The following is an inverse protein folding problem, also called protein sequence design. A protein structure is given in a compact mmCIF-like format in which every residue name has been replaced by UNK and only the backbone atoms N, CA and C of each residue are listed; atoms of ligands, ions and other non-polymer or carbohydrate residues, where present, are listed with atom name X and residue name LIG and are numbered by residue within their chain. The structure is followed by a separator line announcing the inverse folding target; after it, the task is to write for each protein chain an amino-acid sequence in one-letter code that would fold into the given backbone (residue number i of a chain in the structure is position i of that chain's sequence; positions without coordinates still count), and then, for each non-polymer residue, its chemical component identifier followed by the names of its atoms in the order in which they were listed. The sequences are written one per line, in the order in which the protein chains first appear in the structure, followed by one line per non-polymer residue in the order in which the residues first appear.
data_IF_610010304638
#
_entry.id   IF_610010304638
#
_cell.length_a   1.000
_cell.length_b   1.000
_cell.length_c   1.000
_cell.angle_alpha   90.00
_cell.angle_beta   90.00
_cell.angle_gamma   90.00
#
_symmetry.space_group_name_H-M   'P 1'
#
loop_
_entity.id
_entity.type
_entity.pdbx_description
1 polymer ?
#
# COMPACT_ATOMS: atom_id res chain seq x y z
N UNK A 1 -7.99 -15.82 18.71
CA UNK A 1 -7.43 -14.37 18.44
C UNK A 1 -8.28 -13.98 16.68
N UNK A 2 -8.75 -12.97 17.02
CA UNK A 2 -9.78 -12.56 16.22
C UNK A 2 -9.03 -11.96 14.84
N UNK A 3 -8.67 -12.26 13.99
CA UNK A 3 -8.07 -12.00 12.59
C UNK A 3 -8.94 -10.43 12.56
N UNK A 4 -8.11 -9.03 12.95
CA UNK A 4 -8.46 -7.72 12.68
C UNK A 4 -8.71 -7.73 10.84
N UNK A 5 -10.21 -7.80 10.11
CA UNK A 5 -10.79 -7.43 9.16
C UNK A 5 -10.43 -6.20 9.14
N UNK A 6 -9.44 -5.81 8.14
CA UNK A 6 -8.85 -4.82 7.51
C UNK A 6 -9.89 -4.03 6.63
N UNK A 7 -10.44 -2.69 7.52
CA UNK A 7 -11.66 -2.74 6.27
C UNK A 7 -11.79 -2.34 4.88
N UNK A 8 -11.35 -2.95 3.71
CA UNK A 8 -11.58 -2.81 2.43
C UNK A 8 -12.62 -2.45 2.39
N UNK A 9 -12.93 -1.51 1.82
CA UNK A 9 -14.03 -1.18 1.37
C UNK A 9 -14.13 -1.99 -0.27
N UNK A 10 -15.51 -2.31 0.12
CA UNK A 10 -16.38 -2.99 -1.08
C UNK A 10 -16.12 -2.39 -2.61
N UNK A 11 -16.07 -3.33 -3.54
CA UNK A 11 -15.71 -3.11 -5.35
C UNK A 11 -16.29 -2.18 -5.37
N UNK A 12 -18.15 -2.36 -5.34
CA UNK A 12 -19.32 -1.39 -5.83
C UNK A 12 -18.82 -0.21 -4.95
N UNK A 13 -18.44 0.45 -3.81
CA UNK A 13 -18.47 1.20 -3.37
C UNK A 13 -17.14 1.98 -4.00
N UNK A 14 -16.34 1.37 -4.10
CA UNK A 14 -15.05 1.96 -4.72
C UNK A 14 -15.26 2.47 -6.58
N UNK A 15 -16.05 1.33 -6.90
CA UNK A 15 -16.32 1.87 -8.42
C UNK A 15 -17.13 3.48 -8.52
N UNK A 16 -17.60 3.45 -7.40
CA UNK A 16 -18.44 4.90 -7.12
C UNK A 16 -17.96 6.39 -6.72
N UNK A 17 -16.59 5.71 -6.46
CA UNK A 17 -15.05 6.86 -6.30
C UNK A 17 -15.14 7.65 -7.59
N UNK A 18 -14.64 8.89 -7.23
CA UNK A 18 -14.32 9.95 -8.45
C UNK A 18 -12.81 10.32 -8.38
N UNK A 19 -12.18 9.78 -7.64
CA UNK A 19 -11.08 9.79 -7.66
C UNK A 19 -10.30 8.86 -6.43
N UNK A 20 -9.02 8.74 -6.44
CA UNK A 20 -7.87 7.68 -5.80
C UNK A 20 -6.50 8.40 -5.18
N UNK A 21 -6.00 7.92 -4.15
CA UNK A 21 -4.89 8.57 -3.49
C UNK A 21 -4.29 7.61 -2.86
N UNK A 22 -2.87 7.57 -3.33
CA UNK A 22 -1.99 6.82 -2.66
C UNK A 22 -1.28 7.71 -1.98
N UNK A 23 -0.89 7.83 -0.25
CA UNK A 23 -0.56 8.54 0.27
C UNK A 23 0.73 7.91 1.07
N UNK A 24 1.77 7.83 0.02
CA UNK A 24 2.83 7.37 0.95
C UNK A 24 3.91 8.19 1.51
N UNK A 25 5.24 7.70 2.25
CA UNK A 25 5.61 8.63 2.34
C UNK A 25 6.42 9.39 1.75
N UNK A 26 7.28 8.69 0.96
CA UNK A 26 8.65 9.57 0.04
C UNK A 26 7.32 10.13 -1.43
N UNK A 27 6.28 9.42 -1.83
CA UNK A 27 5.82 10.22 -2.40
C UNK A 27 4.27 9.88 -2.78
N UNK A 28 3.67 10.85 -3.04
CA UNK A 28 1.97 11.50 -2.94
C UNK A 28 1.47 11.04 -4.71
N UNK A 29 0.65 10.18 -5.16
CA UNK A 29 0.05 9.97 -5.72
C UNK A 29 -1.66 9.77 -6.11
N UNK A 30 -2.30 10.88 -7.38
CA UNK A 30 -3.60 11.07 -7.31
C UNK A 30 -3.79 10.12 -9.21
N UNK A 31 -4.79 9.60 -8.80
CA UNK A 31 -5.55 9.02 -9.94
C UNK A 31 -6.87 9.22 -9.60
N UNK A 32 -7.64 10.00 -10.73
CA UNK A 32 -8.75 10.62 -11.36
C UNK A 32 -9.27 9.67 -12.35
N UNK A 33 -10.76 9.23 -12.15
CA UNK A 33 -11.51 8.56 -12.38
C UNK A 33 -11.87 8.88 -14.07
N UNK A 34 -11.33 8.08 -15.54
CA UNK A 34 -11.56 8.36 -16.66
C UNK A 34 -10.43 9.52 -17.30
N UNK A 35 -9.26 9.89 -16.45
CA UNK A 35 -8.10 10.86 -16.47
C UNK A 35 -6.85 10.47 -15.87
N UNK A 36 -6.97 8.89 -15.37
CA UNK A 36 -5.70 8.22 -15.27
C UNK A 36 -4.67 8.91 -13.87
N UNK A 37 -3.79 8.19 -13.62
CA UNK A 37 -2.37 9.20 -12.97
C UNK A 37 -2.56 10.58 -13.44
N UNK A 38 -2.81 11.34 -12.17
CA UNK A 38 -2.47 13.05 -12.84
C UNK A 38 -1.31 13.49 -11.63
N UNK A 39 -1.42 12.68 -10.60
CA UNK A 39 -0.24 13.24 -9.70
C UNK A 39 0.66 12.06 -9.45
N UNK A 40 1.84 12.26 -9.96
CA UNK A 40 3.19 11.42 -9.09
C UNK A 40 4.16 12.52 -8.66
N UNK A 41 4.39 13.04 -7.36
CA UNK A 41 4.91 13.87 -6.91
C UNK A 41 5.83 13.65 -5.75
N UNK A 42 6.65 13.68 -5.06
CA UNK A 42 7.48 14.02 -3.70
C UNK A 42 6.73 14.20 -2.40
N UNK A 43 6.35 13.40 -1.61
CA UNK A 43 5.18 13.76 -0.77
C UNK A 43 5.93 15.10 0.50
N UNK A 44 6.09 16.30 0.15
CA UNK A 44 7.68 17.19 0.48
C UNK A 44 6.96 18.38 0.34
N UNK A 45 6.66 19.69 1.57
CA UNK A 45 6.34 20.80 1.45
C UNK A 45 7.52 21.81 2.13
N UNK A 46 7.82 22.96 1.15
CA UNK A 46 8.90 23.58 1.89
C UNK A 46 7.56 25.07 2.55
N UNK A 47 7.93 25.31 3.83
CA UNK A 47 7.33 26.25 4.64
C UNK A 47 8.07 27.28 5.20
N UNK A 48 7.71 28.65 4.88
CA UNK A 48 8.10 29.73 5.76
C UNK A 48 7.77 29.47 7.45
N UNK A 49 9.06 29.38 7.85
CA UNK A 49 8.57 29.10 9.25
C UNK A 49 7.72 30.63 10.27
N UNK A 50 8.58 31.60 9.57
CA UNK A 50 7.67 33.00 10.45
C UNK A 50 6.17 32.94 9.54
N UNK A 51 5.94 32.85 8.86
CA UNK A 51 4.51 33.33 8.13
C UNK A 51 3.79 32.09 8.20
N UNK A 52 4.15 30.83 8.21
CA UNK A 52 2.99 29.62 7.89
C UNK A 52 2.79 29.40 6.60
N UNK A 53 3.69 30.30 5.72
CA UNK A 53 2.97 30.25 4.03
C UNK A 53 4.20 29.13 3.34
N UNK A 54 3.03 28.41 2.33
CA UNK A 54 3.74 27.50 1.93
C UNK A 54 4.19 28.03 0.64
N UNK A 55 5.62 27.60 0.33
CA UNK A 55 6.61 27.92 -0.69
C UNK A 55 6.68 27.11 -1.67
N UNK A 56 7.09 25.71 -1.79
CA UNK A 56 7.16 24.53 -2.78
C UNK A 56 5.87 23.56 -2.21
N UNK A 57 5.99 22.80 -3.01
CA UNK A 57 5.60 21.28 -2.93
C UNK A 57 6.32 20.69 -3.66
N UNK A 58 6.40 19.35 -3.77
CA UNK A 58 6.10 18.08 -4.66
C UNK A 58 8.09 18.34 -4.99
N UNK A 59 8.56 18.07 -6.14
CA UNK A 59 9.89 18.24 -7.03
C UNK A 59 10.78 19.34 -6.25
N UNK A 60 9.58 20.52 -6.46
CA UNK A 60 10.36 22.09 -5.86
C UNK A 60 10.73 21.78 -4.64
N UNK A 61 9.80 21.29 -3.82
CA UNK A 61 10.51 21.13 -2.45
C UNK A 61 11.31 20.17 -1.83
N UNK A 62 11.20 19.32 -2.59
CA UNK A 62 12.45 18.41 -2.10
C UNK A 62 13.93 18.70 -2.56
N UNK A 63 14.17 19.54 -3.23
CA UNK A 63 14.91 20.39 -4.16
C UNK A 63 15.66 21.13 -3.55
N UNK A 64 14.28 21.47 -2.44
CA UNK A 64 15.37 22.81 -1.74
C UNK A 64 15.55 21.81 0.05
N UNK A 65 15.37 20.96 0.02
CA UNK A 65 16.15 20.08 0.79
C UNK A 65 17.44 19.93 1.25
N UNK A 66 17.75 20.73 2.67
CA UNK A 66 19.20 21.18 2.64
C UNK A 66 19.81 22.18 2.23
N UNK A 67 19.28 23.13 1.55
CA UNK A 67 19.41 24.44 0.62
C UNK A 67 18.96 25.08 1.14
N UNK A 68 18.08 25.18 1.86
CA UNK A 68 17.33 26.17 2.75
C UNK A 68 17.59 27.18 3.60
N UNK A 69 17.46 28.51 3.82
CA UNK A 69 17.99 29.29 4.80
C UNK A 69 16.81 28.71 6.22
N UNK A 70 17.38 29.22 7.37
CA UNK A 70 16.73 28.82 8.48
C UNK A 70 15.36 29.19 8.81
N UNK A 71 15.02 30.05 8.00
CA UNK A 71 13.39 30.39 8.17
C UNK A 71 12.67 29.97 7.50
N UNK A 72 13.25 28.83 6.17
CA UNK A 72 12.36 27.78 4.96
C UNK A 72 12.73 26.17 5.80
N UNK A 73 11.44 25.81 6.09
CA UNK A 73 11.50 24.11 6.72
C UNK A 73 11.14 23.59 5.57
N UNK A 74 11.62 22.67 5.45
CA UNK A 74 10.45 21.30 4.01
C UNK A 74 10.60 19.96 5.08
N UNK A 75 9.34 19.92 5.27
CA UNK A 75 8.40 18.93 5.61
C UNK A 75 7.80 18.07 4.67
N UNK A 76 7.62 16.66 5.52
CA UNK A 76 6.62 15.55 5.05
C UNK A 76 5.36 15.49 5.67
N UNK A 77 4.52 15.83 5.14
CA UNK A 77 3.42 15.28 6.21
C UNK A 77 2.76 13.68 6.65
N UNK A 78 3.60 12.89 5.52
CA UNK A 78 3.09 11.66 5.48
C UNK A 78 4.60 11.21 5.79
N UNK A 79 4.35 10.15 7.04
CA UNK A 79 5.59 9.34 7.69
C UNK A 79 4.90 7.60 7.80
N UNK A 80 5.79 6.87 8.17
CA UNK A 80 5.39 5.14 8.04
C UNK A 80 4.03 4.95 7.36
N UNK A 81 3.86 5.72 5.74
CA UNK A 81 2.47 5.50 5.65
C UNK A 81 1.35 6.07 5.91
N UNK A 82 1.36 6.81 6.86
CA UNK A 82 0.22 7.70 7.79
C UNK A 82 0.62 9.36 7.82
N UNK A 83 -0.57 9.78 7.90
CA UNK A 83 -0.32 10.90 7.73
C UNK A 83 -0.38 11.49 9.13
N UNK A 84 0.80 12.26 9.11
CA UNK A 84 1.52 12.69 10.99
C UNK A 84 0.69 14.62 10.82
N UNK A 85 0.82 15.07 9.90
CA UNK A 85 0.21 16.41 9.46
C UNK A 85 -1.23 16.97 8.37
N UNK A 86 -1.94 16.57 8.49
CA UNK A 86 -3.40 16.86 8.41
C UNK A 86 -3.33 17.74 7.62
N UNK A 87 -3.02 19.20 8.09
CA UNK A 87 -3.15 20.30 7.69
C UNK A 87 -2.26 20.54 6.74
N UNK A 88 -0.73 19.83 6.63
CA UNK A 88 -0.09 20.15 5.91
C UNK A 88 -0.06 19.44 4.30
N UNK A 89 -0.93 18.06 4.84
CA UNK A 89 -1.14 17.29 3.28
C UNK A 89 -2.16 17.42 2.87
N UNK A 90 -2.97 18.20 3.44
CA UNK A 90 -4.35 19.09 2.71
C UNK A 90 -3.91 20.15 2.34
N UNK A 91 -2.61 20.96 2.43
CA UNK A 91 -2.24 22.14 1.68
C UNK A 91 -1.60 21.46 0.84
N UNK A 92 -0.78 20.87 0.70
CA UNK A 92 0.43 19.88 -0.07
C UNK A 92 -0.65 19.38 -1.30
N UNK A 93 -1.77 18.38 -1.18
CA UNK A 93 -2.61 17.93 -2.20
C UNK A 93 -3.44 18.99 -2.99
N UNK A 94 -3.69 19.87 -2.38
CA UNK A 94 -4.73 21.32 -2.92
C UNK A 94 -3.78 22.05 -4.24
N UNK A 95 -2.33 21.71 -3.38
CA UNK A 95 -1.53 22.56 -4.99
C UNK A 95 -0.93 21.58 -5.72
N UNK A 96 -0.68 20.07 -5.57
CA UNK A 96 -0.40 19.23 -6.39
C UNK A 96 -1.40 18.86 -7.47
N UNK A 97 -2.76 18.99 -6.93
CA UNK A 97 -3.68 18.82 -7.96
C UNK A 97 -4.10 20.03 -8.70
N UNK A 98 -3.80 21.23 -8.33
CA UNK A 98 -3.71 22.03 -9.39
C UNK A 98 -5.22 22.64 -9.34
N UNK A 99 -5.64 24.15 -10.21
CA UNK A 99 -6.61 24.84 -10.34
C UNK A 99 -7.52 23.85 -11.24
N UNK A 100 -7.25 23.34 -12.11
CA UNK A 100 -8.59 23.06 -13.10
C UNK A 100 -8.68 21.44 -12.41
N UNK A 101 -8.32 20.38 -12.33
CA UNK A 101 -8.31 19.52 -11.39
C UNK A 101 -9.20 19.70 -10.34
N UNK A 102 -8.95 20.18 -9.17
CA UNK A 102 -9.68 20.91 -8.24
C UNK A 102 -10.97 21.31 -8.51
N UNK A 103 -11.48 22.43 -9.73
CA UNK A 103 -12.23 22.68 -10.07
C UNK A 103 -13.21 21.51 -10.75
N UNK A 104 -12.69 20.69 -11.54
CA UNK A 104 -13.20 19.62 -12.13
C UNK A 104 -14.01 18.75 -10.73
N UNK A 105 -13.35 18.84 -10.07
CA UNK A 105 -13.58 17.39 -8.51
C UNK A 105 -14.99 18.34 -8.26
N UNK A 106 -14.64 19.51 -7.84
CA UNK A 106 -15.43 20.22 -6.75
C UNK A 106 -17.21 20.38 -7.61
N UNK A 107 -17.29 20.24 -8.94
CA UNK A 107 -18.42 20.23 -9.74
C UNK A 107 -18.94 18.51 -9.69
N UNK A 108 -18.53 17.76 -8.93
CA UNK A 108 -19.06 16.10 -9.23
C UNK A 108 -20.05 16.37 -7.35
N UNK A 109 -21.12 16.38 -8.24
CA UNK A 109 -22.16 16.13 -6.64
C UNK A 109 -22.06 14.67 -5.74
N UNK A 110 -21.81 15.28 -4.59
CA UNK A 110 -21.66 13.93 -3.85
C UNK A 110 -20.11 13.59 -4.11
N UNK A 111 -18.97 14.30 -3.77
CA UNK A 111 -17.87 14.09 -4.16
C UNK A 111 -17.30 12.32 -3.38
N UNK A 112 -16.65 11.60 -3.78
CA UNK A 112 -15.77 10.38 -3.14
C UNK A 112 -14.65 10.27 -3.30
N UNK A 113 -14.33 9.59 -2.89
CA UNK A 113 -12.73 9.46 -2.97
C UNK A 113 -11.99 7.80 -2.23
N UNK A 114 -10.99 7.26 -2.53
CA UNK A 114 -10.24 6.07 -1.84
C UNK A 114 -9.16 6.46 -1.77
N UNK A 115 -8.80 6.33 -0.85
CA UNK A 115 -7.15 6.19 0.21
C UNK A 115 -6.48 4.73 0.16
N UNK A 116 -5.41 4.55 -0.15
CA UNK A 116 -4.54 3.37 0.37
C UNK A 116 -4.90 3.34 2.00
N UNK A 117 -4.45 2.92 2.55
CA UNK A 117 -3.80 2.77 3.76
C UNK A 117 -2.96 1.23 4.31
N UNK A 118 -1.69 1.31 4.88
CA UNK A 118 -1.22 -0.03 5.52
C UNK A 118 -2.16 -1.01 6.08
N UNK A 119 -1.67 -1.96 5.86
CA UNK A 119 -2.85 -3.14 6.69
C UNK A 119 -3.02 -3.43 8.09
N UNK A 120 -1.80 -3.03 8.88
CA UNK A 120 -2.17 -2.97 10.10
C UNK A 120 -2.21 -1.14 10.68
N UNK A 121 -3.07 -0.38 9.85
CA UNK A 121 -3.48 1.17 10.34
C UNK A 121 -4.27 0.79 11.42
N UNK A 122 -3.81 1.52 12.49
CA UNK A 122 -4.15 2.50 13.39
C UNK A 122 -5.43 2.95 13.26
N UNK A 123 -6.67 2.75 14.26
CA UNK A 123 -7.75 3.95 13.88
C UNK A 123 -7.41 5.19 13.93
N UNK A 124 -6.82 5.91 14.42
CA UNK A 124 -5.99 7.06 14.44
C UNK A 124 -5.65 7.54 13.05
N UNK A 125 -4.49 6.85 12.54
CA UNK A 125 -3.92 6.71 10.89
C UNK A 125 -4.94 6.52 10.09
N UNK A 126 -5.82 5.71 10.07
CA UNK A 126 -7.30 5.74 9.45
C UNK A 126 -7.91 6.89 8.96
N UNK A 127 -8.26 7.41 10.41
CA UNK A 127 -8.97 8.41 10.39
C UNK A 127 -8.33 10.16 9.53
N UNK A 128 -6.83 9.87 10.14
CA UNK A 128 -5.90 11.10 9.84
C UNK A 128 -6.36 11.20 8.02
N UNK A 129 -6.36 9.70 7.45
CA UNK A 129 -6.07 10.19 6.05
C UNK A 129 -7.43 10.13 5.15
N UNK A 130 -8.81 9.65 6.15
CA UNK A 130 -9.86 10.56 5.83
C UNK A 130 -10.00 11.64 5.83
N UNK A 131 -9.93 12.10 6.98
CA UNK A 131 -9.95 14.04 7.47
C UNK A 131 -9.20 14.41 5.98
N UNK A 132 -7.70 13.90 6.21
CA UNK A 132 -7.22 14.26 4.89
C UNK A 132 -7.78 14.72 3.63
N UNK A 133 -8.61 14.00 3.12
CA UNK A 133 -9.37 13.87 1.97
C UNK A 133 -10.90 14.33 1.94
N UNK A 134 -11.37 14.49 3.02
CA UNK A 134 -12.75 15.08 3.60
C UNK A 134 -12.33 16.74 3.03
N UNK A 135 -11.02 17.63 4.05
CA UNK A 135 -10.53 18.67 3.49
C UNK A 135 -10.49 18.91 1.82
N UNK A 136 -10.46 17.79 0.99
CA UNK A 136 -9.92 18.36 -0.31
C UNK A 136 -11.68 18.27 -0.82
N UNK A 137 -12.67 18.17 -0.26
CA UNK A 137 -13.78 18.37 -0.87
C UNK A 137 -14.85 16.80 -0.97
N UNK A 138 -14.08 15.63 -0.19
CA UNK A 138 -14.49 14.43 -0.32
C UNK A 138 -15.68 13.78 0.66
N UNK A 139 -16.87 13.86 0.19
CA UNK A 139 -17.90 13.49 1.09
C UNK A 139 -17.79 12.21 1.54
N UNK A 140 -17.19 11.51 0.69
CA UNK A 140 -16.90 10.03 1.77
C UNK A 140 -16.08 9.39 1.18
N UNK A 141 -15.00 8.68 2.01
CA UNK A 141 -13.49 8.20 1.36
C UNK A 141 -13.79 6.85 2.06
N UNK A 142 -13.35 6.11 1.06
CA UNK A 142 -13.41 4.67 1.34
C UNK A 142 -11.96 4.49 1.25
N UNK A 143 -11.36 3.18 2.22
CA UNK A 143 -10.01 3.17 2.77
C UNK A 143 -10.33 1.58 1.82
N UNK A 144 -8.87 1.39 1.02
CA UNK A 144 -8.21 0.28 0.61
C UNK A 144 -6.62 0.20 1.19
N UNK A 145 -6.80 -1.49 1.53
CA UNK A 145 -5.47 -2.14 1.97
C UNK A 145 -4.54 -1.59 0.83
N UNK A 146 -3.25 -1.04 1.31
CA UNK A 146 -1.96 -1.20 0.13
C UNK A 146 -1.91 -2.33 -0.27
N UNK A 147 -1.67 -3.58 0.56
CA UNK A 147 -1.34 -4.86 0.11
C UNK A 147 -2.73 -4.98 -1.01
N UNK A 148 -3.32 -4.77 -1.19
CA UNK A 148 -4.80 -5.44 -2.19
C UNK A 148 -4.49 -4.35 -3.47
N UNK A 149 -4.51 -3.41 -2.57
CA UNK A 149 -4.19 -2.49 -4.08
C UNK A 149 -3.29 -2.66 -4.93
N UNK A 150 -1.85 -3.19 -4.25
CA UNK A 150 -0.98 -3.38 -4.96
C UNK A 150 -0.49 -4.49 -6.06
N UNK A 151 -1.39 -5.74 -5.11
CA UNK A 151 -1.51 -7.03 -5.83
C UNK A 151 -2.59 -6.76 -7.11
N UNK A 152 -3.43 -6.20 -6.79
CA UNK A 152 -4.15 -5.78 -8.49
C UNK A 152 -3.31 -4.74 -9.06
N UNK A 153 -2.84 -3.47 -8.79
CA UNK A 153 -1.96 -3.38 -9.62
C UNK A 153 -1.24 -3.78 -10.01
N UNK A 154 -0.02 -4.68 -9.77
CA UNK A 154 0.77 -5.68 -10.74
C UNK A 154 0.10 -6.87 -11.41
N UNK A 155 -1.44 -6.95 -11.37
CA UNK A 155 -1.78 -7.99 -12.33
C UNK A 155 -2.15 -9.57 -11.65
N UNK A 156 -1.81 -9.58 -10.19
CA UNK A 156 -1.65 -10.86 -9.67
C UNK A 156 -3.17 -11.24 -9.89
N UNK A 157 -3.46 -12.46 -9.54
CA UNK A 157 -4.74 -13.24 -9.59
C UNK A 157 -5.46 -13.54 -8.49
N UNK A 158 -5.62 -11.94 -7.20
CA UNK A 158 -5.96 -12.40 -6.12
C UNK A 158 -7.11 -12.85 -5.81
N UNK A 159 -8.29 -13.20 -6.67
CA UNK A 159 -9.62 -13.73 -7.02
C UNK A 159 -9.65 -15.35 -6.43
N UNK A 160 -8.15 -16.06 -7.08
CA UNK A 160 -8.12 -17.92 -7.13
C UNK A 160 -7.94 -18.18 -5.75
N UNK A 161 -8.54 -19.16 -5.59
CA UNK A 161 -8.29 -20.30 -4.31
C UNK A 161 -6.58 -20.61 -4.34
N UNK A 162 -5.76 -19.84 -5.27
CA UNK A 162 -4.66 -20.49 -5.01
C UNK A 162 -3.60 -18.72 -4.19
N UNK A 163 -2.51 -19.45 -3.36
CA UNK A 163 -2.12 -18.47 -2.73
C UNK A 163 -1.17 -17.23 -3.86
N UNK A 164 -0.87 -16.22 -3.46
CA UNK A 164 0.00 -15.74 -4.41
C UNK A 164 0.64 -14.53 -3.01
N UNK A 165 1.74 -14.39 -2.85
CA UNK A 165 3.04 -13.81 -1.99
C UNK A 165 2.85 -12.45 -2.73
N UNK A 166 3.14 -11.43 -2.21
CA UNK A 166 3.10 -9.78 -2.41
C UNK A 166 4.19 -9.17 -1.57
N UNK A 167 4.81 -8.34 -2.04
CA UNK A 167 5.78 -7.68 -1.08
C UNK A 167 5.77 -6.22 -1.12
N UNK A 168 5.19 -5.03 -0.48
CA UNK A 168 5.16 -3.76 -0.67
C UNK A 168 6.38 -3.05 -0.35
N UNK A 169 7.44 -2.94 -0.87
CA UNK A 169 8.77 -2.35 -0.18
C UNK A 169 8.31 -0.73 -0.53
N UNK A 170 8.37 -0.19 0.50
CA UNK A 170 7.96 1.46 0.87
C UNK A 170 9.23 2.14 1.09
N UNK A 171 9.31 3.24 1.47
CA UNK A 171 10.15 4.44 2.06
C UNK A 171 10.70 3.63 3.69
N UNK A 172 9.84 3.78 4.35
CA UNK A 172 9.87 3.74 5.31
C UNK A 172 9.52 2.53 5.97
N UNK A 173 8.70 1.94 5.37
CA UNK A 173 8.61 -0.01 5.71
C UNK A 173 7.82 -0.33 4.82
N UNK A 174 8.54 -2.08 4.99
CA UNK A 174 8.38 -3.05 3.59
C UNK A 174 7.25 -3.90 4.73
N UNK A 175 5.52 -4.43 3.59
CA UNK A 175 4.67 -4.73 4.30
C UNK A 175 4.73 -6.29 3.14
N UNK A 176 4.40 -7.59 3.99
CA UNK A 176 4.80 -8.66 3.66
C UNK A 176 2.86 -9.05 3.49
N UNK A 177 2.88 -9.86 2.55
CA UNK A 177 1.50 -10.26 2.77
C UNK A 177 1.15 -11.55 2.00
N UNK A 178 -0.06 -12.77 2.49
CA UNK A 178 -0.28 -13.97 1.59
C UNK A 178 -1.45 -13.78 1.77
N UNK A 179 -1.90 -13.59 -0.48
CA UNK A 179 -3.19 -13.33 -0.42
C UNK A 179 -3.97 -14.95 -1.13
N UNK A 180 -5.07 -14.81 -0.80
CA UNK A 180 -6.18 -15.74 -1.57
C UNK A 180 -7.79 -15.43 -1.42
N UNK A 181 -7.72 -15.81 -2.31
CA UNK A 181 -9.69 -15.63 -2.37
C UNK A 181 -10.14 -14.16 -2.28
N UNK A 182 -9.30 -13.22 -2.61
CA UNK A 182 -9.46 -11.90 -2.79
C UNK A 182 -9.23 -11.57 -0.90
N UNK A 183 -8.34 -12.32 -0.24
CA UNK A 183 -8.19 -11.78 0.98
C UNK A 183 -7.10 -11.87 1.39
N UNK A 184 -6.62 -11.16 2.77
CA UNK A 184 -5.26 -11.41 3.49
C UNK A 184 -4.95 -12.52 4.16
N UNK A 185 -4.39 -13.65 4.07
CA UNK A 185 -4.54 -14.79 4.58
C UNK A 185 -3.63 -14.31 6.08
N UNK A 186 -2.25 -14.20 5.48
CA UNK A 186 -1.13 -13.41 6.80
C UNK A 186 -0.60 -12.08 5.94
N UNK A 187 -0.28 -11.51 6.85
CA UNK A 187 0.77 -10.20 6.59
C UNK A 187 1.20 -9.56 7.88
N UNK A 188 2.54 -8.87 7.42
CA UNK A 188 3.46 -8.56 8.72
C UNK A 188 4.23 -7.37 7.86
N UNK A 189 4.24 -6.10 8.92
CA UNK A 189 4.71 -4.84 8.57
C UNK A 189 5.67 -4.69 8.98
N UNK A 190 7.03 -4.83 8.46
CA UNK A 190 8.60 -4.78 8.99
C UNK A 190 8.76 -2.74 9.15
N UNK A 191 9.25 -2.18 9.88
CA UNK A 191 9.28 -1.21 10.14
C UNK A 191 10.91 -0.69 9.26
N UNK A 192 11.08 -1.25 7.95
CA UNK A 192 12.67 -0.61 7.51
C UNK A 192 12.32 -0.94 5.72
N UNK A 193 12.59 0.07 5.69
CA UNK A 193 12.28 0.39 3.50
C UNK A 193 13.41 1.38 3.11
N UNK A 194 13.26 1.79 2.15
CA UNK A 194 14.67 2.73 1.86
C UNK A 194 15.27 3.50 2.26
N UNK A 195 14.63 4.42 3.37
CA UNK A 195 15.29 5.22 4.17
C UNK A 195 16.22 4.82 5.37
N UNK A 196 16.01 3.30 5.47
CA UNK A 196 16.66 2.73 6.08
C UNK A 196 18.12 2.08 5.63
N UNK A 197 18.15 1.79 4.51
CA UNK A 197 18.87 1.80 3.62
C UNK A 197 19.88 3.26 3.08
N UNK A 198 19.30 3.94 2.91
CA UNK A 198 19.28 5.60 2.98
C UNK A 198 20.74 5.80 4.15
N UNK A 199 20.24 6.04 5.48
CA UNK A 199 20.74 6.30 6.15
C UNK A 199 22.04 5.06 6.60
N UNK A 200 21.94 3.72 6.62
CA UNK A 200 23.12 2.84 6.52
C UNK A 200 24.16 3.44 5.98
N UNK A 201 23.98 3.57 4.61
CA UNK A 201 25.03 4.29 3.69
C UNK A 201 25.71 5.82 3.99
N UNK A 202 24.60 6.76 4.84
CA UNK A 202 25.10 7.87 5.15
C UNK A 202 26.07 7.39 6.61
N UNK A 203 25.96 6.30 7.68
CA UNK A 203 26.45 6.27 8.68
C UNK A 203 27.87 5.56 8.16
N UNK A 204 27.75 4.74 7.13
CA UNK A 204 28.96 4.11 6.43
C UNK A 204 29.95 4.97 5.73
N UNK A 205 29.60 5.73 5.00
CA UNK A 205 30.07 7.02 5.19
C UNK A 205 31.00 7.97 5.93
N UNK A 206 30.18 8.63 6.58
CA UNK A 206 30.25 9.08 7.70
C UNK A 206 31.25 8.86 9.37
N UNK A 207 31.25 7.26 9.26
CA UNK A 207 32.12 6.31 10.33
C UNK A 207 33.52 5.50 9.34
N UNK A 208 33.53 5.45 8.33
CA UNK A 208 34.50 4.68 8.02
C UNK A 208 35.69 5.72 7.33
N UNK A 209 34.61 6.87 6.90
CA UNK A 209 35.58 7.92 5.30
C UNK A 209 35.14 9.01 6.47
N UNK A 210 34.81 9.53 7.19
CA UNK A 210 34.34 10.73 7.83
C UNK A 210 33.89 12.29 7.06
N UNK A 211 32.94 11.34 6.09
CA UNK A 211 32.27 12.04 4.99
C UNK A 211 31.31 12.30 5.27
N UNK A 212 30.28 13.66 5.21
CA UNK A 212 29.18 13.92 5.48
C UNK A 212 29.21 14.10 4.28
N UNK A 213 27.51 13.42 3.52
CA UNK A 213 26.71 12.91 2.36
C UNK A 213 26.00 14.24 2.17
N UNK A 214 25.29 15.10 1.51
CA UNK A 214 24.14 15.14 1.33
C UNK A 214 23.14 14.32 0.77
N UNK A 215 21.89 14.82 1.52
CA UNK A 215 20.81 13.55 1.22
C UNK A 215 20.52 13.85 -0.01
N UNK A 216 20.33 14.17 -1.16
CA UNK A 216 20.20 14.11 -2.61
C UNK A 216 21.28 13.65 -3.29
N UNK A 217 22.44 12.96 -2.63
CA UNK A 217 23.66 12.57 -3.20
C UNK A 217 23.34 10.64 -2.72
N UNK A 218 22.92 10.21 -2.24
CA UNK A 218 22.47 9.06 -1.66
C UNK A 218 21.64 8.34 -2.75
N UNK A 219 21.27 8.33 -3.35
CA UNK A 219 20.33 7.94 -4.06
C UNK A 219 21.04 7.40 -5.58
N UNK A 220 21.75 8.75 -6.53
CA UNK A 220 22.49 8.34 -7.63
C UNK A 220 23.22 7.66 -6.85
N UNK A 221 24.30 7.76 -5.80
CA UNK A 221 25.28 6.77 -5.24
C UNK A 221 24.52 5.03 -5.39
N UNK A 222 23.28 4.66 -5.15
CA UNK A 222 22.51 3.36 -5.11
C UNK A 222 22.35 3.39 -6.46
N UNK A 223 22.00 3.91 -7.41
CA UNK A 223 21.79 3.72 -9.01
C UNK A 223 23.60 3.45 -9.43
N UNK A 224 24.31 4.06 -9.01
CA UNK A 224 25.61 4.05 -10.02
C UNK A 224 26.64 2.21 -9.10
N UNK A 225 25.86 2.23 -8.12
CA UNK A 225 26.16 0.83 -7.89
C UNK A 225 25.33 -0.15 -8.14
N UNK A 226 24.00 0.28 -9.07
CA UNK A 226 23.18 -1.16 -9.81
C UNK A 226 23.94 -1.66 -10.74
N UNK A 227 25.02 -1.02 -11.36
CA UNK A 227 25.44 -1.24 -12.30
C UNK A 227 24.79 -1.00 -13.86
N UNK A 228 24.93 -1.10 -15.20
CA UNK A 228 24.14 -0.88 -16.10
C UNK A 228 23.85 -2.16 -16.78
N UNK A 229 22.63 -2.83 -15.62
CA UNK A 229 21.87 -3.74 -15.82
C UNK A 229 23.12 -5.15 -16.23
N UNK A 230 22.36 -6.79 -15.27
CA UNK A 230 22.90 -7.81 -15.80
C UNK A 230 24.05 -8.20 -15.45
N UNK A 231 25.17 -7.54 -14.91
CA UNK A 231 26.61 -7.94 -14.47
C UNK A 231 26.76 -7.89 -12.93
N UNK A 232 27.48 -8.57 -12.13
CA UNK A 232 27.64 -8.72 -11.17
C UNK A 232 28.92 -7.66 -10.94
N UNK A 233 29.53 -7.25 -11.77
CA UNK A 233 30.43 -6.28 -12.53
C UNK A 233 30.08 -5.30 -12.39
N UNK A 234 29.72 -4.25 -11.64
CA UNK A 234 29.90 -2.92 -11.56
C UNK A 234 31.50 -2.71 -10.97
N UNK A 235 31.48 -1.00 -10.98
CA UNK A 235 33.37 -0.93 -11.04
C UNK A 235 33.30 -1.23 -9.57
N UNK A 236 34.71 -1.96 -8.95
CA UNK A 236 35.16 -2.05 -8.11
C UNK A 236 34.83 -1.30 -7.20
N UNK A 237 35.11 0.43 -7.49
CA UNK A 237 35.15 1.20 -6.54
C UNK A 237 34.18 2.46 -7.35
N UNK A 238 33.30 3.47 -6.46
CA UNK A 238 33.16 4.86 -7.22
C UNK A 238 33.33 6.00 -5.93
N UNK A 239 33.98 7.25 -6.99
CA UNK A 239 33.80 8.14 -6.27
C UNK A 239 32.69 9.02 -5.99
N UNK A 240 33.00 9.50 -4.62
CA UNK A 240 31.87 10.39 -3.80
C UNK A 240 32.45 11.10 -3.34
N UNK A 241 31.30 12.62 -3.48
CA UNK A 241 31.70 13.99 -3.24
C UNK A 241 31.36 13.68 -2.25
N UNK A 242 31.59 14.83 -0.67
CA UNK A 242 30.73 15.30 0.38
C UNK A 242 31.26 15.98 0.85
N UNK A 243 31.18 16.36 2.42
CA UNK A 243 31.57 17.46 3.42
C UNK A 243 32.56 16.52 4.13
N UNK A 244 34.00 16.73 3.87
CA UNK A 244 34.84 16.75 5.38
C UNK A 244 34.07 17.10 7.31
N UNK A 245 34.31 15.31 7.90
CA UNK A 245 33.63 15.90 9.22
C UNK A 245 34.64 17.02 10.11
N UNK A 246 35.79 16.85 9.95
CA UNK A 246 36.62 17.50 10.74
C UNK A 246 37.51 18.95 10.14
N UNK A 247 37.24 19.04 8.88
CA UNK A 247 38.21 20.20 8.21
C UNK A 247 36.54 21.32 7.75
N UNK A 248 35.36 20.38 7.58
CA UNK A 248 34.00 21.07 7.10
C UNK A 248 34.32 21.68 5.36
N UNK A 249 35.60 20.87 5.04
CA UNK A 249 36.07 21.51 3.68
C UNK A 249 35.33 20.49 2.35
N UNK A 250 35.04 20.59 1.11
CA UNK A 250 34.41 19.49 0.31
C UNK A 250 35.74 18.54 0.25
N UNK A 251 35.59 17.20 0.16
CA UNK A 251 35.96 15.62 -0.07
C UNK A 251 35.65 15.01 -0.97
N UNK A 252 36.40 14.51 -1.93
CA UNK A 252 36.22 12.97 -2.42
C UNK A 252 36.81 12.36 -2.49
N UNK A 253 35.83 10.78 -1.74
CA UNK A 253 36.55 9.78 -1.49
C UNK A 253 35.92 8.68 -2.31
N UNK A 254 37.13 7.55 -2.70
CA UNK A 254 37.00 6.75 -3.15
C UNK A 254 36.78 5.61 -2.41
N UNK A 255 34.93 4.66 -2.55
CA UNK A 255 34.44 3.85 -1.58
C UNK A 255 34.39 2.64 -2.44
N UNK A 256 34.88 1.57 -1.97
CA UNK A 256 34.27 0.42 -2.50
C UNK A 256 33.01 -0.52 -2.28
N UNK A 257 32.42 -0.53 -3.45
CA UNK A 257 31.36 -0.99 -3.99
C UNK A 257 30.72 -2.01 -3.01
N UNK A 258 31.35 -3.12 -2.89
CA UNK A 258 31.15 -4.67 -1.81
C UNK A 258 30.77 -4.19 -0.47
N UNK A 259 31.72 -3.06 -0.04
CA UNK A 259 31.34 -2.70 1.55
C UNK A 259 30.04 -1.71 1.72
N UNK A 260 29.50 -0.78 -0.07
CA UNK A 260 28.64 -0.46 0.51
C UNK A 260 27.25 -1.52 0.22
N UNK A 261 27.51 -2.36 -1.03
CA UNK A 261 26.50 -3.51 -1.23
C UNK A 261 26.13 -4.02 0.91
N UNK A 262 27.18 -4.21 1.70
CA UNK A 262 27.34 -4.96 2.66
C UNK A 262 26.70 -3.85 3.51
N UNK A 263 26.93 -2.65 3.40
CA UNK A 263 26.01 -1.49 4.59
C UNK A 263 24.36 -1.86 3.67
N UNK A 264 24.06 -1.70 2.67
CA UNK A 264 22.33 -2.26 2.14
C UNK A 264 21.71 -3.30 2.92
N UNK A 265 22.40 -4.33 2.63
CA UNK A 265 22.00 -5.65 3.08
C UNK A 265 21.98 -5.97 4.48
N UNK A 266 22.15 -5.37 5.77
CA UNK A 266 22.22 -5.03 6.92
C UNK A 266 20.80 -4.69 7.21
N UNK A 267 20.29 -3.47 7.14
CA UNK A 267 18.98 -3.06 7.44
C UNK A 267 18.13 -4.42 6.93
N UNK A 268 18.00 -4.59 5.64
CA UNK A 268 17.14 -5.56 5.05
C UNK A 268 17.04 -7.25 5.47
N UNK A 269 17.67 -7.56 6.33
CA UNK A 269 18.13 -8.53 7.10
C UNK A 269 16.54 -8.80 7.89
N UNK A 270 15.74 -7.67 8.56
CA UNK A 270 14.64 -7.42 9.41
C UNK A 270 13.25 -7.90 8.28
N UNK A 271 13.59 -8.18 6.72
CA UNK A 271 12.81 -8.01 5.88
C UNK A 271 12.38 -9.69 5.77
N UNK A 272 14.06 -10.64 5.58
CA UNK A 272 13.72 -11.79 5.61
C UNK A 272 12.85 -12.59 6.99
N UNK A 273 13.40 -11.80 8.21
CA UNK A 273 12.67 -12.49 9.21
C UNK A 273 11.18 -11.84 9.07
N UNK A 274 10.70 -11.10 9.22
CA UNK A 274 9.07 -10.57 8.40
C UNK A 274 8.62 -11.83 7.36
N UNK A 275 9.26 -11.94 5.95
CA UNK A 275 8.81 -12.66 5.70
C UNK A 275 8.98 -14.66 6.35
N UNK A 276 9.94 -14.69 6.91
CA UNK A 276 9.71 -15.90 7.87
C UNK A 276 8.86 -16.38 8.50
N UNK A 277 8.02 -15.14 9.33
CA UNK A 277 6.91 -14.90 10.26
C UNK A 277 5.98 -14.84 9.28
N UNK A 278 5.24 -14.69 8.51
CA UNK A 278 4.68 -14.66 7.32
C UNK A 278 4.33 -16.12 7.16
N UNK A 279 5.17 -16.67 6.41
CA UNK A 279 5.55 -18.25 6.01
C UNK A 279 5.23 -18.95 7.30
N UNK A 280 5.61 -18.99 8.17
CA UNK A 280 5.05 -20.02 9.35
C UNK A 280 3.82 -19.61 10.04
N UNK A 281 3.19 -18.39 9.92
CA UNK A 281 2.02 -18.48 10.22
C UNK A 281 1.04 -18.30 8.76
N UNK A 282 1.23 -19.15 7.74
CA UNK A 282 0.49 -19.22 6.73
C UNK A 282 -0.22 -20.79 6.97
N UNK A 283 -1.34 -21.25 6.49
CA UNK A 283 -1.53 -22.59 5.85
C UNK A 283 -0.51 -23.36 5.43
N UNK A 284 -0.12 -24.86 5.62
CA UNK A 284 0.45 -25.11 4.57
C UNK A 284 0.34 -25.54 3.48
N UNK A 285 -0.77 -25.83 2.66
CA UNK A 285 -1.36 -25.77 1.11
C UNK A 285 -1.71 -24.83 0.75
N UNK A 286 -1.51 -23.48 1.66
CA UNK A 286 -0.88 -22.16 0.41
C UNK A 286 0.84 -22.27 0.24
N UNK A 287 1.31 -22.38 1.81
CA UNK A 287 2.97 -22.48 1.47
C UNK A 287 3.52 -23.35 -0.07
N UNK A 288 2.75 -24.46 -0.10
CA UNK A 288 2.92 -25.32 -1.11
C UNK A 288 2.78 -24.12 -2.56
N UNK A 289 1.91 -23.72 -2.83
CA UNK A 289 1.55 -22.39 -3.73
C UNK A 289 2.82 -21.70 -4.48
N UNK A 290 3.75 -21.11 -2.77
CA UNK A 290 3.85 -19.92 -2.80
C UNK A 290 5.49 -20.60 -3.60
N UNK A 291 5.89 -21.79 -3.32
CA UNK A 291 7.01 -22.20 -3.48
C UNK A 291 7.55 -21.83 -4.93
N UNK A 292 6.07 -22.50 -6.01
CA UNK A 292 6.49 -22.26 -7.49
C UNK A 292 6.44 -20.77 -7.48
N UNK A 293 5.00 -20.47 -7.03
CA UNK A 293 4.61 -18.67 -7.68
C UNK A 293 5.80 -17.66 -6.92
N UNK A 294 6.23 -17.75 -5.92
CA UNK A 294 7.73 -17.21 -5.24
C UNK A 294 6.80 -15.45 -4.81
N UNK A 295 7.48 -14.42 -4.56
CA UNK A 295 6.84 -13.10 -3.98
C UNK A 295 7.51 -12.47 -5.35
N UNK A 296 6.11 -11.71 -5.19
CA UNK A 296 6.12 -10.09 -6.60
C UNK A 296 6.48 -9.22 -4.89
N UNK A 297 7.43 -8.47 -5.43
CA UNK A 297 8.06 -6.97 -5.23
C UNK A 297 7.27 -6.12 -5.71
N UNK A 298 6.70 -5.33 -5.09
CA UNK A 298 6.03 -3.66 -5.32
C UNK A 298 6.65 -2.71 -4.60
N UNK A 299 6.51 -0.93 -5.18
CA UNK A 299 6.72 -0.06 -4.41
C UNK A 299 8.10 0.43 -5.12
N UNK A 300 8.70 1.29 -4.65
CA UNK A 300 9.93 2.14 -4.94
C UNK A 300 11.30 1.64 -4.59
N UNK A 301 11.03 0.96 -3.14
CA UNK A 301 12.22 0.20 -2.57
C UNK A 301 12.31 -1.12 -3.34
N UNK A 302 11.74 -2.16 -4.32
CA UNK A 302 11.79 -3.00 -4.31
C UNK A 302 12.71 -2.93 -5.78
N UNK A 303 13.05 -1.29 -6.38
CA UNK A 303 14.02 -1.61 -7.11
C UNK A 303 15.65 -1.42 -6.20
N UNK A 304 15.66 -1.21 -5.43
CA UNK A 304 16.98 -1.60 -4.78
C UNK A 304 18.06 -2.70 -5.06
N UNK A 305 19.32 -2.38 -5.55
CA UNK A 305 20.37 -2.93 -6.33
C UNK A 305 20.76 -4.13 -5.24
N UNK A 306 20.18 -5.72 -6.18
CA UNK A 306 20.52 -7.18 -5.00
C UNK A 306 19.28 -7.37 -4.17
N UNK A 307 18.68 -6.76 -3.92
CA UNK A 307 17.47 -7.12 -3.14
C UNK A 307 16.93 -8.26 -3.25
N UNK A 308 16.46 -8.26 -4.99
CA UNK A 308 15.55 -9.44 -5.55
C UNK A 308 16.72 -10.62 -4.86
N UNK A 309 17.83 -10.37 -5.52
CA UNK A 309 18.79 -11.66 -5.39
C UNK A 309 19.05 -11.97 -3.87
N UNK A 310 19.24 -11.30 -3.01
CA UNK A 310 19.33 -11.48 -1.51
C UNK A 310 18.09 -12.31 -0.78
N UNK A 311 17.02 -11.75 -1.53
CA UNK A 311 15.31 -13.01 -1.32
C UNK A 311 15.22 -14.09 -1.73
N UNK A 312 16.06 -13.98 -3.01
CA UNK A 312 16.08 -15.58 -3.60
C UNK A 312 16.68 -16.87 -2.80
N UNK A 313 18.70 -16.34 -2.67
CA UNK A 313 19.27 -16.94 -2.09
C UNK A 313 18.73 -17.21 -0.75
N UNK A 314 17.95 -16.50 0.04
CA UNK A 314 17.80 -16.49 1.61
C UNK A 314 16.32 -17.69 1.70
N UNK A 315 15.17 -17.40 0.82
CA UNK A 315 14.12 -18.07 0.90
C UNK A 315 13.78 -19.10 0.04
N UNK A 316 14.95 -19.11 -0.93
CA UNK A 316 14.84 -20.54 -1.88
C UNK A 316 13.72 -20.28 -2.87
N UNK A 317 12.70 -19.24 -3.03
CA UNK A 317 11.29 -18.98 -3.45
C UNK A 317 12.21 -18.02 -5.05
N UNK A 318 11.43 -18.22 -6.16
CA UNK A 318 11.50 -17.10 -6.77
C UNK A 318 11.03 -15.51 -6.48
N UNK A 319 11.47 -14.66 -7.12
CA UNK A 319 11.48 -13.60 -7.00
C UNK A 319 11.02 -12.53 -8.02
N UNK A 320 10.07 -12.28 -8.26
CA UNK A 320 9.26 -11.34 -9.36
C UNK A 320 9.80 -9.95 -9.02
N UNK A 321 10.28 -8.91 -9.85
CA UNK A 321 9.76 -7.25 -9.61
C UNK A 321 8.98 -7.33 -10.73
N UNK A 322 7.75 -6.34 -10.27
CA UNK A 322 6.80 -5.80 -11.49
C UNK A 322 7.37 -4.87 -12.08
N UNK A 323 6.73 -4.82 -13.38
CA UNK A 323 7.64 -4.08 -14.19
C UNK A 323 7.21 -2.70 -14.02
N UNK A 324 6.32 -1.79 -13.48
CA UNK A 324 6.32 -0.37 -12.60
C UNK A 324 6.55 -0.27 -11.07
N UNK A 325 7.26 -1.18 -10.64
CA UNK A 325 6.43 -1.67 -9.49
C UNK A 325 6.27 -0.60 -8.13
N UNK A 326 6.55 1.07 -8.65
CA UNK A 326 6.32 2.24 -7.69
C UNK A 326 5.07 2.95 -7.47
N UNK A 327 4.38 2.29 -9.00
CA UNK A 327 3.47 2.47 -8.71
C UNK A 327 1.52 1.72 -9.21
N UNK A 328 2.02 0.32 -8.59
CA UNK A 328 1.27 -0.67 -8.63
C UNK A 328 0.14 -0.58 -7.61
N UNK A 329 0.66 -0.08 -6.65
CA UNK A 329 -0.91 0.35 -5.45
C UNK A 329 -1.66 1.60 -6.19
N UNK A 330 -1.80 2.96 -6.80
CA UNK A 330 -2.08 3.74 -7.31
C UNK A 330 -2.92 3.08 -8.49
N UNK A 331 -2.41 2.19 -9.11
CA UNK A 331 -2.90 1.51 -10.94
C UNK A 331 -4.05 0.39 -10.12
N UNK A 332 -3.67 -0.19 -9.02
CA UNK A 332 -5.05 -1.16 -8.69
C UNK A 332 -5.84 -0.41 -7.86
N UNK A 333 -5.88 0.92 -7.42
CA UNK A 333 -6.50 1.70 -6.96
C UNK A 333 -7.61 2.61 -8.50
N UNK A 334 -6.69 2.52 -9.08
CA UNK A 334 -7.60 3.03 -10.44
C UNK A 334 -8.06 1.89 -10.92
N UNK A 335 -7.68 0.87 -11.39
CA UNK A 335 -8.52 -0.12 -11.72
C UNK A 335 -9.69 -0.88 -11.35
N UNK A 336 -9.68 -0.47 -9.86
CA UNK A 336 -10.55 -0.61 -8.71
C UNK A 336 -12.01 0.19 -9.22
N UNK A 337 -11.49 1.80 -9.42
CA UNK A 337 -12.26 2.78 -9.78
C UNK A 337 -13.36 2.50 -11.21
N UNK A 338 -12.09 1.93 -12.50
CA UNK A 338 -13.07 1.87 -13.37
C UNK A 338 -13.66 0.82 -13.72
N UNK A 339 -13.75 -0.31 -12.51
CA UNK A 339 -14.88 -1.35 -12.53
C UNK A 339 -13.52 -2.77 -13.46
N UNK A 340 -12.88 -2.33 -13.64
CA UNK A 340 -11.77 -3.17 -14.13
C UNK A 340 -11.42 -4.52 -14.16
N UNK A 341 -11.57 -4.66 -12.18
CA UNK A 341 -11.44 -5.80 -11.67
C UNK A 341 -13.17 -6.60 -11.41
N UNK A 342 -12.77 -7.83 -11.44
CA UNK A 342 -14.11 -8.63 -11.09
C UNK A 342 -14.31 -8.68 -9.87
N UNK A 343 -15.63 -8.87 -9.24
CA UNK A 343 -15.77 -8.93 -7.98
C UNK A 343 -15.84 -10.21 -7.53
N UNK A 344 -14.49 -10.26 -6.58
CA UNK A 344 -14.87 -11.40 -5.63
C UNK A 344 -15.94 -12.18 -5.07
N UNK A 345 -16.30 -13.05 -5.31
CA UNK A 345 -17.15 -13.93 -5.44
C UNK A 345 -17.26 -14.13 -4.29
N UNK A 346 -16.90 -14.16 -2.74
CA UNK A 346 -16.82 -14.63 -1.84
C UNK A 346 -17.79 -15.33 -1.18
N UNK A 347 -18.98 -15.48 -1.69
CA UNK A 347 -19.99 -16.43 -1.26
C UNK A 347 -20.92 -16.87 -2.84
N UNK A 348 -20.52 -18.17 -3.56
CA UNK A 348 -21.45 -18.40 -4.31
C UNK A 348 -22.90 -18.39 -3.62
N UNK A 349 -23.82 -17.59 -4.46
CA UNK A 349 -25.12 -17.03 -4.20
C UNK A 349 -26.05 -18.50 -4.26
N UNK A 350 -27.01 -19.12 -3.60
CA UNK A 350 -27.55 -20.70 -3.91
C UNK A 350 -28.34 -20.49 -5.31
N UNK A 351 -28.28 -19.39 -6.35
CA UNK A 351 -28.80 -19.61 -7.49
C UNK A 351 -27.76 -20.07 -8.23
N UNK A 352 -26.03 -19.84 -8.06
CA UNK A 352 -24.98 -20.50 -8.54
C UNK A 352 -24.70 -21.70 -8.31
N UNK A 353 -25.67 -22.37 -7.58
CA UNK A 353 -25.08 -23.64 -7.13
C UNK A 353 -26.26 -24.74 -7.82
N UNK A 354 -26.78 -24.43 -8.81
CA UNK A 354 -27.67 -25.24 -9.54
C UNK A 354 -28.89 -25.84 -8.44
N UNK A 355 -29.45 -26.01 -7.67
CA UNK A 355 -30.15 -26.87 -6.94
C UNK A 355 -31.62 -25.96 -7.35
N UNK A 356 -32.37 -26.69 -8.50
CA UNK A 356 -33.46 -26.48 -9.19
C UNK A 356 -34.60 -26.60 -7.73
N UNK A 357 -35.27 -25.67 -7.32
CA UNK A 357 -36.47 -25.82 -6.24
C UNK A 357 -37.41 -26.81 -7.25
N UNK A 358 -37.68 -27.84 -7.51
CA UNK A 358 -38.40 -28.24 -8.75
C UNK A 358 -40.14 -28.03 -8.20
N UNK A 359 -40.77 -27.04 -8.62
CA UNK A 359 -41.89 -26.72 -8.81
C UNK A 359 -43.14 -27.66 -8.64
N UNK A 360 -43.30 -28.33 -8.31
CA UNK A 360 -44.51 -28.74 -8.07
C UNK A 360 -45.94 -28.44 -8.62
N UNK A 361 -46.00 -28.29 -9.79
CA UNK A 361 -47.28 -28.00 -10.58
C UNK A 361 -48.15 -29.46 -10.14
N UNK A 362 -49.08 -29.10 -8.85
CA UNK A 362 -50.25 -30.48 -8.94
C UNK A 362 -51.54 -29.48 -9.71
N UNK A 363 -52.09 -30.25 -10.34
CA UNK A 363 -53.07 -29.93 -11.47
C UNK A 363 -54.21 -30.15 -10.34
N UNK A 364 -55.59 -30.09 -10.04
CA UNK A 364 -56.51 -30.44 -9.85
C UNK A 364 -57.49 -31.14 -10.08
N UNK A 365 -58.44 -32.24 -9.64
CA UNK A 365 -59.27 -32.63 -9.87
C UNK A 365 -60.11 -32.71 -8.38
N UNK A 366 -61.78 -32.27 -8.15
CA UNK A 366 -62.86 -32.22 -7.70
C UNK A 366 -63.23 -33.87 -7.57
N UNK A 367 -63.62 -34.09 -5.98
CA UNK A 367 -64.76 -34.43 -6.24
C UNK A 367 -65.54 -34.04 -4.43
N UNK A 368 -66.86 -33.32 -4.10
CA UNK A 368 -67.55 -33.94 -3.22
C UNK A 368 -68.33 -34.63 -2.22
N UNK A 369 -68.92 -34.34 -1.29
CA UNK A 369 -69.44 -34.97 -0.26
C UNK A 369 -69.42 -34.41 0.77
N UNK A 370 -70.00 -33.96 1.78
CA UNK A 370 -70.29 -33.71 2.97
C UNK A 370 -71.39 -34.55 3.79
N UNK A 371 -71.99 -34.42 4.76
CA UNK A 371 -71.87 -34.08 6.35
C UNK A 371 -72.17 -35.17 7.24
N UNK A 372 -71.58 -34.60 8.40
CA UNK A 372 -72.46 -35.24 9.41
C UNK A 372 -71.76 -34.69 10.79
N UNK A 373 -72.34 -34.61 11.72
CA UNK A 373 -72.85 -34.56 13.33
C UNK A 373 -71.77 -35.23 14.05
N UNK A 374 -71.38 -34.47 15.28
CA UNK A 374 -71.62 -35.36 16.77
C UNK A 374 -70.39 -34.52 17.63
N UNK A 375 -71.10 -33.75 18.55
CA UNK A 375 -71.29 -33.66 20.06
C UNK A 375 -69.82 -33.99 20.71
N UNK A 376 -69.81 -33.46 21.74
CA UNK A 376 -69.45 -33.48 23.29
C UNK A 376 -68.55 -33.56 23.99
N UNK A 377 -68.46 -32.33 24.66
CA UNK A 377 -68.61 -31.90 26.05
C UNK A 377 -67.36 -32.11 26.66
N UNK A 378 -67.09 -31.05 27.70
CA UNK A 378 -66.52 -30.68 28.68
C UNK A 378 -65.48 -30.20 29.20
N UNK A 379 -65.27 -29.21 30.59
CA UNK A 379 -64.63 -29.10 31.48
C UNK A 379 -63.34 -29.22 31.58
N UNK A 380 -62.84 -28.21 32.37
CA UNK A 380 -63.08 -27.27 33.26
C UNK A 380 -61.54 -26.92 33.79
N UNK A 381 -61.44 -26.11 34.23
CA UNK A 381 -60.53 -26.06 35.82
C UNK A 381 -59.29 -26.02 36.03
N UNK A 382 -58.55 -24.97 36.34
CA UNK A 382 -57.65 -24.97 37.26
C UNK A 382 -56.63 -24.14 37.32
N UNK A 383 -56.41 -22.93 37.72
CA UNK A 383 -55.58 -22.04 38.82
C UNK A 383 -54.69 -23.25 39.41
N UNK A 384 -53.50 -21.60 39.49
CA UNK A 384 -52.57 -21.29 40.69
C UNK A 384 -51.29 -21.23 40.35
N UNK A 385 -51.11 -20.02 40.82
CA UNK A 385 -50.25 -19.24 41.25
C UNK A 385 -49.15 -19.95 42.00
N UNK A 386 -47.66 -20.46 41.92
CA UNK A 386 -46.83 -19.50 42.37
C UNK A 386 -45.53 -18.76 41.76
#
# INVERSE_FOLDING_TARGET
MTASTANTASLEALRRCHFAVDLGAARTRVYVKGAGLVVDQPSAAAVNTRTGALIAVGEFAEKMTGRTPGYIRVVRPVSGGTVVDIEMAQRMLRHLLGDKIRRALRRKPRLRAAVCTPHDADPLSQRAAIETLVGLGARRVELVDTLIAAAVGCGLPVERPEATMIMVCGAHATQVAVLSLGSIVTAERIPVGGEAVDHAIVQLLRHQHELVLPSQSVRPLQLALSGNGLTPQGPASTEIHGRDVATGLARSVRVDTATVRNAIQTPLTAVLDGIGKVLRDCPPDLVADLADRGIMMVGGSALLPGFDQMLRQATGMPVHIAERPDVCAVQGLGSMLEGRVEPLVLHPTTSDLGVGVGARSGTGADTDAGPDSGTGIGGDSGSGSD
#
